data_IF_681017184967
#
_entry.id   IF_681017184967
#
_cell.length_a   1.000
_cell.length_b   1.000
_cell.length_c   1.000
_cell.angle_alpha   90.00
_cell.angle_beta   90.00
_cell.angle_gamma   90.00
#
_symmetry.space_group_name_H-M   'P 1'
#
loop_
_entity.id
_entity.type
_entity.pdbx_description
1 polymer ?
#
# COMPACT_ATOMS: atom_id res chain seq x y z
N UNK A 1 2.56 -8.20 -23.53
CA UNK A 1 3.00 -9.30 -22.46
C UNK A 1 2.34 -9.35 -21.26
N UNK A 2 0.83 -9.16 -20.97
CA UNK A 2 0.38 -9.20 -19.00
C UNK A 2 0.34 -10.40 -18.97
N UNK A 3 1.10 -10.76 -18.49
CA UNK A 3 1.17 -12.12 -17.12
C UNK A 3 0.25 -11.94 -16.23
N UNK A 4 -1.64 -12.27 -16.94
CA UNK A 4 -2.47 -12.24 -15.72
C UNK A 4 -1.97 -14.10 -14.80
N UNK A 5 -0.65 -14.44 -14.01
CA UNK A 5 -0.64 -15.12 -14.01
C UNK A 5 -1.12 -15.96 -12.62
N UNK A 6 -2.34 -16.34 -12.20
CA UNK A 6 -3.51 -16.98 -11.06
C UNK A 6 -3.24 -15.73 -9.91
N UNK A 7 -4.17 -15.30 -9.45
CA UNK A 7 -4.79 -14.32 -8.46
C UNK A 7 -4.81 -14.72 -7.04
N UNK A 8 -3.33 -14.80 -7.27
CA UNK A 8 -2.76 -14.77 -5.13
C UNK A 8 -1.61 -13.76 -5.37
N UNK A 9 -1.99 -12.56 -5.61
CA UNK A 9 -0.81 -11.25 -5.54
C UNK A 9 -0.30 -11.41 -3.81
N UNK A 10 0.90 -12.42 -3.84
CA UNK A 10 1.74 -12.20 -2.30
C UNK A 10 1.63 -10.78 -2.00
N UNK A 11 1.21 -10.51 -0.74
CA UNK A 11 1.41 -9.06 0.30
C UNK A 11 3.10 -9.18 0.62
N UNK A 12 3.75 -8.33 0.03
CA UNK A 12 5.24 -7.79 0.48
C UNK A 12 5.75 -7.23 1.59
N UNK A 13 4.56 -6.39 1.42
CA UNK A 13 4.36 -5.09 1.96
C UNK A 13 3.63 -4.22 2.84
N UNK A 14 4.02 -4.27 4.40
CA UNK A 14 2.98 -3.56 5.33
C UNK A 14 3.02 -1.88 5.06
N UNK A 15 1.57 -1.21 4.60
CA UNK A 15 1.26 0.03 4.22
C UNK A 15 0.87 0.44 5.25
N UNK A 16 0.80 1.89 5.74
CA UNK A 16 0.42 2.81 6.65
C UNK A 16 -0.84 3.56 5.65
N UNK A 17 -2.43 3.29 6.10
CA UNK A 17 -3.14 3.90 5.41
C UNK A 17 -2.89 5.50 5.78
N UNK A 18 -2.76 5.91 7.10
CA UNK A 18 -2.23 7.00 7.64
C UNK A 18 -0.48 7.02 7.70
N UNK A 19 0.25 7.78 7.29
CA UNK A 19 1.79 7.69 7.41
C UNK A 19 1.92 8.25 8.90
N UNK A 20 3.40 7.62 9.61
CA UNK A 20 3.50 7.79 10.91
C UNK A 20 3.43 9.71 10.99
N UNK A 21 4.45 9.87 10.00
CA UNK A 21 4.55 11.95 9.79
C UNK A 21 3.23 12.75 10.01
N UNK A 22 2.18 12.25 9.78
CA UNK A 22 0.63 12.88 9.41
C UNK A 22 0.05 12.32 11.04
N UNK A 23 0.65 11.54 11.81
CA UNK A 23 -0.09 10.78 13.04
C UNK A 23 -1.44 9.46 12.61
N UNK A 24 -0.42 8.80 12.09
CA UNK A 24 -0.59 7.84 12.06
C UNK A 24 -0.33 6.43 12.87
N UNK A 25 -0.74 5.65 13.08
CA UNK A 25 -0.20 4.67 14.13
C UNK A 25 0.33 3.27 13.86
N UNK A 26 0.84 2.31 14.57
CA UNK A 26 1.25 0.93 14.15
C UNK A 26 0.10 -0.07 14.35
N UNK A 27 -1.07 0.50 14.70
CA UNK A 27 -2.70 -0.20 14.95
C UNK A 27 -2.63 -1.06 13.69
N UNK A 28 -3.16 -2.03 13.70
CA UNK A 28 -3.73 -3.00 12.65
C UNK A 28 -4.96 -2.87 11.48
N UNK A 29 -5.65 -1.55 11.79
CA UNK A 29 -6.56 -0.83 11.72
C UNK A 29 -5.84 -0.27 11.02
N UNK A 30 -4.82 0.86 11.40
CA UNK A 30 -3.79 1.61 10.26
C UNK A 30 -2.71 0.75 9.18
N UNK A 31 -2.76 -0.81 9.23
CA UNK A 31 -1.55 -1.57 8.62
C UNK A 31 -2.71 -2.22 7.74
N UNK A 32 -2.12 -2.22 6.08
CA UNK A 32 -2.84 -3.09 4.89
C UNK A 32 -1.26 -3.64 4.88
N UNK A 33 -1.97 -5.43 4.76
CA UNK A 33 -0.94 -5.74 3.42
C UNK A 33 -0.95 -5.71 2.24
N UNK A 34 -0.32 -5.05 1.59
CA UNK A 34 -0.26 -4.73 -0.08
C UNK A 34 0.94 -5.64 -1.07
N UNK A 35 0.25 -5.86 -2.04
CA UNK A 35 1.16 -6.39 -3.19
C UNK A 35 1.96 -5.08 -3.73
N UNK A 36 3.12 -5.58 -4.19
CA UNK A 36 3.97 -4.13 -4.84
C UNK A 36 3.64 -3.61 -5.65
N UNK A 37 2.49 -4.18 -7.13
CA UNK A 37 1.62 -3.63 -7.40
C UNK A 37 0.39 -2.69 -7.49
N UNK A 38 -0.42 -2.91 -6.60
CA UNK A 38 -1.30 -1.82 -5.38
C UNK A 38 -0.30 -0.80 -4.47
N UNK A 39 0.71 -1.19 -4.19
CA UNK A 39 1.76 -0.30 -3.62
C UNK A 39 2.40 1.08 -4.40
N UNK A 40 2.63 0.32 -5.31
CA UNK A 40 3.16 1.50 -6.49
C UNK A 40 2.07 2.53 -7.04
N UNK A 41 0.44 2.08 -6.86
CA UNK A 41 -0.71 2.86 -7.71
C UNK A 41 -1.29 3.35 -6.30
N UNK A 42 -1.39 3.15 -5.09
CA UNK A 42 -1.76 3.72 -4.18
C UNK A 42 -0.39 4.85 -3.50
N UNK A 43 0.69 4.29 -3.55
CA UNK A 43 1.62 5.90 -3.07
C UNK A 43 1.70 6.80 -4.59
N UNK A 44 1.45 6.55 -5.66
CA UNK A 44 1.34 7.60 -6.99
C UNK A 44 -0.07 8.50 -6.81
N UNK A 45 -1.14 7.79 -6.58
CA UNK A 45 -2.09 8.72 -5.90
C UNK A 45 -2.21 9.55 -4.72
N UNK A 46 -1.88 9.02 -3.94
CA UNK A 46 -1.62 9.39 -2.42
C UNK A 46 0.03 10.05 -1.91
N UNK A 47 0.85 10.13 -3.02
CA UNK A 47 1.51 11.11 -2.92
C UNK A 47 1.51 12.56 -3.12
N UNK A 48 0.23 12.77 -3.96
CA UNK A 48 -0.26 14.31 -3.92
C UNK A 48 -1.09 14.89 -2.82
N UNK A 49 -1.64 13.57 -2.07
CA UNK A 49 -2.79 14.04 -0.76
C UNK A 49 -2.00 14.22 0.42
N UNK A 50 -0.64 14.42 0.87
CA UNK A 50 0.20 14.69 1.80
C UNK A 50 1.45 15.66 1.76
N UNK A 51 0.96 15.70 0.01
CA UNK A 51 2.37 16.75 0.08
C UNK A 51 1.96 18.10 0.56
#
# INVERSE_FOLDING_TARGET
MHLIQDGRIRSTRIYHVKPLAHGGTNDDDNLMSLCASHHSEITAREGGRWG
#
